data_IF_169507913008
#
_entry.id   IF_169507913008
#
_cell.length_a   1.000
_cell.length_b   1.000
_cell.length_c   1.000
_cell.angle_alpha   90.00
_cell.angle_beta   90.00
_cell.angle_gamma   90.00
#
_symmetry.space_group_name_H-M   'P 1'
#
loop_
_entity.id
_entity.type
_entity.pdbx_description
1 polymer ?
#
# COMPACT_ATOMS: atom_id res chain seq x y z
N UNK A 1 -17.90 17.64 -6.86
CA UNK A 1 -17.15 18.57 -6.88
C UNK A 1 -16.26 16.50 -6.85
N UNK A 2 -14.54 16.61 -7.38
CA UNK A 2 -14.16 15.71 -6.63
C UNK A 2 -13.26 16.00 -5.69
N UNK A 3 -13.25 13.92 -4.74
CA UNK A 3 -12.96 14.35 -3.08
C UNK A 3 -11.00 15.35 -3.21
N UNK A 4 -10.53 14.89 -4.19
CA UNK A 4 -8.64 15.44 -3.87
C UNK A 4 -9.11 16.40 -5.28
N UNK A 5 -9.81 17.28 -5.36
CA UNK A 5 -9.28 18.79 -6.11
C UNK A 5 -8.49 19.47 -5.63
N UNK A 6 -7.54 19.55 -6.40
CA UNK A 6 -6.10 20.79 -5.91
C UNK A 6 -4.95 20.23 -5.19
N UNK A 7 -5.43 18.78 -5.06
CA UNK A 7 -3.92 17.81 -4.22
C UNK A 7 -3.22 17.36 -5.18
N UNK A 8 -2.31 17.21 -4.62
CA UNK A 8 -1.26 16.43 -5.32
C UNK A 8 -0.85 14.97 -4.98
N UNK A 9 -0.83 14.02 -5.27
CA UNK A 9 -0.56 13.10 -4.42
C UNK A 9 0.52 12.10 -5.34
N UNK A 10 0.96 11.59 -4.58
CA UNK A 10 2.37 10.81 -4.61
C UNK A 10 2.02 8.73 -4.31
N UNK A 11 1.79 8.15 -5.43
CA UNK A 11 1.41 7.00 -5.21
C UNK A 11 2.98 6.01 -5.63
N UNK A 12 3.52 5.23 -4.99
CA UNK A 12 4.30 4.50 -4.90
C UNK A 12 3.84 2.96 -5.72
N UNK A 13 4.57 2.17 -6.63
CA UNK A 13 3.90 1.21 -7.37
C UNK A 13 3.35 1.19 -8.47
N UNK A 14 3.32 2.54 -8.68
CA UNK A 14 1.97 3.11 -9.76
C UNK A 14 1.44 2.52 -10.88
N UNK A 15 2.72 1.36 -11.82
CA UNK A 15 3.13 1.11 -12.89
C UNK A 15 1.46 -0.16 -13.24
N UNK A 16 1.40 -0.94 -11.72
CA UNK A 16 0.41 -1.92 -11.51
C UNK A 16 -0.42 -2.08 -10.74
N UNK A 17 -1.30 -3.13 -10.61
CA UNK A 17 -2.42 -3.87 -9.56
C UNK A 17 -2.78 -2.30 -8.63
N UNK A 18 -2.69 -2.06 -7.37
CA UNK A 18 -3.57 -1.61 -6.25
C UNK A 18 -3.36 0.13 -6.81
N UNK A 19 -2.14 -0.23 -7.17
CA UNK A 19 -1.03 1.10 -7.21
C UNK A 19 -1.84 1.97 -8.81
N UNK A 20 -1.72 1.45 -9.45
CA UNK A 20 -2.36 1.56 -10.96
C UNK A 20 -3.84 2.14 -11.08
N UNK A 21 -4.78 1.22 -9.94
CA UNK A 21 -5.87 1.46 -10.16
C UNK A 21 -6.42 2.81 -8.95
N UNK A 22 -5.38 2.92 -8.34
CA UNK A 22 -5.29 4.29 -7.39
C UNK A 22 -5.53 5.25 -7.77
N UNK A 23 -4.08 5.68 -8.78
CA UNK A 23 -3.91 6.64 -10.03
C UNK A 23 -5.24 6.86 -10.87
N UNK A 24 -5.42 5.78 -10.86
CA UNK A 24 -7.26 6.01 -11.76
C UNK A 24 -7.53 6.81 -11.25
N UNK A 25 -8.46 6.38 -9.97
CA UNK A 25 -9.40 7.04 -8.94
C UNK A 25 -9.21 8.18 -8.79
N UNK A 26 -7.81 8.86 -7.89
CA UNK A 26 -7.37 9.84 -7.73
C UNK A 26 -7.39 11.09 -8.90
N UNK A 27 -7.09 10.74 -9.74
CA UNK A 27 -7.26 11.70 -11.29
C UNK A 27 -8.68 11.49 -11.42
N UNK A 28 -9.76 10.45 -11.33
CA UNK A 28 -11.11 10.64 -11.36
C UNK A 28 -11.59 11.47 -10.12
N UNK A 29 -10.82 12.10 -9.40
CA UNK A 29 -11.40 12.92 -7.67
C UNK A 29 -10.43 14.18 -7.97
N UNK A 30 -9.72 14.63 -9.34
CA UNK A 30 -9.44 15.71 -9.26
C UNK A 30 -7.94 15.89 -9.22
N UNK A 31 -7.74 14.73 -8.75
CA UNK A 31 -5.53 15.53 -8.09
C UNK A 31 -5.03 15.17 -9.04
N UNK A 32 -3.84 16.38 -8.92
CA UNK A 32 -2.72 15.61 -9.25
C UNK A 32 -1.74 14.68 -8.91
N UNK A 33 -1.26 14.19 -10.16
CA UNK A 33 -0.89 12.50 -9.05
C UNK A 33 0.16 12.26 -9.91
N UNK A 34 1.36 12.30 -9.29
CA UNK A 34 2.88 11.44 -8.99
C UNK A 34 2.60 10.18 -9.08
N UNK A 35 3.34 9.53 -10.49
CA UNK A 35 3.37 7.81 -10.42
C UNK A 35 4.50 7.69 -10.14
N UNK A 36 5.14 6.87 -9.01
CA UNK A 36 6.64 6.35 -8.78
C UNK A 36 6.29 4.98 -9.00
N UNK A 37 7.41 4.44 -10.27
CA UNK A 37 7.55 2.88 -9.90
C UNK A 37 9.57 2.55 -10.43
N UNK A 38 9.78 1.36 -10.54
CA UNK A 38 11.43 1.20 -10.76
C UNK A 38 11.48 1.32 -11.72
N UNK A 39 10.53 1.75 -12.61
CA UNK A 39 10.33 1.63 -14.29
C UNK A 39 9.55 3.18 -14.46
N UNK A 40 10.04 3.80 -15.64
CA UNK A 40 9.24 5.05 -15.67
C UNK A 40 8.38 4.59 -17.10
N UNK A 41 7.23 3.58 -16.17
CA UNK A 41 5.83 2.85 -16.80
C UNK A 41 4.00 3.45 -16.72
N UNK A 42 4.66 4.39 -15.67
CA UNK A 42 3.28 4.34 -14.59
C UNK A 42 2.02 5.37 -15.92
N UNK A 43 0.87 4.86 -16.16
CA UNK A 43 0.47 5.64 -16.81
C UNK A 43 -0.68 6.48 -16.12
N UNK A 44 -1.41 7.26 -17.36
CA UNK A 44 -2.43 8.60 -16.52
C UNK A 44 -2.31 9.44 -15.46
N UNK A 45 -0.52 9.54 -15.05
CA UNK A 45 -0.21 10.39 -13.97
C UNK A 45 0.29 11.64 -14.82
N UNK A 46 0.14 12.70 -14.10
CA UNK A 46 0.68 14.25 -14.55
C UNK A 46 2.23 14.26 -14.13
N UNK A 47 2.87 13.35 -13.28
CA UNK A 47 3.92 13.20 -13.34
C UNK A 47 4.86 11.46 -13.49
N UNK A 48 5.41 11.07 -14.45
CA UNK A 48 5.85 9.37 -14.09
C UNK A 48 7.70 9.73 -13.38
N UNK A 49 7.86 9.28 -12.58
CA UNK A 49 9.13 9.13 -12.33
C UNK A 49 9.55 7.48 -11.44
N UNK A 50 11.00 7.57 -12.44
CA UNK A 50 11.55 5.97 -12.12
C UNK A 50 12.26 6.16 -10.91
N UNK A 51 12.00 5.56 -9.70
CA UNK A 51 12.80 5.26 -8.71
C UNK A 51 12.30 4.18 -7.95
N UNK A 52 13.60 3.65 -7.59
CA UNK A 52 13.98 2.64 -6.45
C UNK A 52 13.68 3.08 -5.23
N UNK A 53 12.54 3.13 -4.59
CA UNK A 53 11.92 2.91 -3.42
C UNK A 53 12.98 2.61 -2.22
N UNK A 54 13.64 1.65 -2.50
CA UNK A 54 14.86 0.90 -1.79
C UNK A 54 16.21 1.62 -1.63
N UNK A 55 16.10 2.85 -2.27
CA UNK A 55 17.03 3.04 -2.38
C UNK A 55 16.91 4.87 -1.90
N UNK A 56 18.33 5.08 -0.77
CA UNK A 56 17.62 6.28 -0.02
C UNK A 56 17.90 7.65 -0.67
N UNK A 57 18.83 7.90 -1.67
CA UNK A 57 19.34 8.33 -2.01
C UNK A 57 18.46 8.61 -3.68
N UNK A 58 17.83 8.30 -4.15
CA UNK A 58 17.07 7.40 -5.30
C UNK A 58 15.62 8.46 -4.79
N UNK A 59 15.13 7.47 -3.23
CA UNK A 59 13.83 8.23 -2.90
C UNK A 59 13.91 10.08 -2.54
N UNK A 60 15.26 10.41 -2.13
CA UNK A 60 15.54 11.93 -2.00
C UNK A 60 15.92 12.40 -2.91
N UNK A 61 15.60 12.13 -4.17
CA UNK A 61 16.27 12.78 -5.66
C UNK A 61 14.61 12.83 -6.20
N UNK A 62 14.05 12.03 -5.71
CA UNK A 62 12.47 11.61 -6.06
C UNK A 62 12.03 13.03 -5.25
N UNK A 63 11.55 13.28 -4.37
CA UNK A 63 11.21 14.11 -3.80
C UNK A 63 11.79 15.88 -4.08
N UNK A 64 12.74 15.50 -4.39
CA UNK A 64 13.23 16.66 -4.76
C UNK A 64 12.55 17.00 -6.27
N UNK A 65 12.64 16.51 -7.04
CA UNK A 65 11.81 16.34 -8.25
C UNK A 65 10.31 16.78 -8.41
N UNK A 66 9.56 15.94 -7.80
CA UNK A 66 8.26 16.88 -7.25
C UNK A 66 8.61 17.76 -6.52
N UNK A 67 8.74 18.37 -5.99
CA UNK A 67 8.78 20.01 -5.53
C UNK A 67 9.69 20.84 -6.40
N UNK A 68 10.08 20.66 -7.49
CA UNK A 68 10.35 21.38 -8.56
C UNK A 68 9.35 21.79 -9.74
N UNK A 69 8.03 20.25 -9.54
CA UNK A 69 7.08 20.59 -10.37
C UNK A 69 6.07 21.54 -9.70
N UNK A 70 5.62 20.63 -8.32
CA UNK A 70 4.65 21.22 -7.47
C UNK A 70 4.48 21.91 -6.22
N UNK A 71 4.09 23.17 -5.92
CA UNK A 71 4.35 23.96 -4.57
C UNK A 71 4.35 22.75 -2.99
N UNK A 72 3.04 21.91 -3.58
CA UNK A 72 3.05 21.11 -2.20
C UNK A 72 2.44 19.74 -2.79
N UNK A 73 2.85 18.95 -1.15
CA UNK A 73 2.42 17.84 -1.45
C UNK A 73 1.19 17.46 -0.58
N UNK A 74 0.45 16.68 -0.53
CA UNK A 74 -0.92 16.54 0.44
C UNK A 74 -1.11 15.12 0.52
N UNK A 75 -0.97 14.43 0.04
CA UNK A 75 -1.21 12.74 0.26
C UNK A 75 0.20 11.90 -0.29
N UNK A 76 0.79 11.06 0.52
CA UNK A 76 1.59 10.20 0.09
C UNK A 76 0.87 8.83 0.59
N UNK A 77 0.95 7.72 -0.99
CA UNK A 77 0.21 6.79 -0.72
C UNK A 77 1.34 5.62 -1.04
N UNK A 78 2.21 4.77 -0.20
CA UNK A 78 3.34 3.93 -0.10
C UNK A 78 2.92 2.70 -0.96
N UNK A 79 3.07 2.50 -1.11
CA UNK A 79 2.46 1.17 -1.90
C UNK A 79 3.35 0.20 -2.78
N UNK A 80 4.41 0.85 -3.17
CA UNK A 80 5.06 -0.25 -3.88
C UNK A 80 5.88 -1.57 -2.62
N UNK A 81 5.93 -2.61 -2.86
CA UNK A 81 6.30 -3.84 -2.70
C UNK A 81 6.56 -5.07 -3.21
N UNK A 82 6.79 -6.16 -2.34
CA UNK A 82 7.23 -7.47 -3.00
C UNK A 82 6.82 -8.31 -2.50
N UNK A 83 6.15 -9.51 -3.08
CA UNK A 83 6.25 -11.09 -1.84
C UNK A 83 6.74 -12.08 -2.73
N UNK A 84 8.21 -12.40 -3.13
CA UNK A 84 8.47 -13.26 -3.94
C UNK A 84 8.46 -14.60 -3.72
N UNK A 85 8.17 -16.05 -4.92
CA UNK A 85 7.97 -16.91 -3.98
C UNK A 85 8.90 -17.63 -3.84
N UNK A 86 10.21 -17.10 -3.49
CA UNK A 86 11.13 -17.69 -2.51
C UNK A 86 10.76 -17.49 -1.49
N UNK A 87 10.17 -16.60 -0.70
CA UNK A 87 9.62 -16.38 0.58
C UNK A 87 8.87 -17.41 1.16
N UNK A 88 9.27 -18.51 1.55
CA UNK A 88 8.70 -19.45 2.56
C UNK A 88 8.50 -19.75 4.26
N UNK A 89 9.00 -20.68 4.59
CA UNK A 89 9.07 -21.02 6.09
C UNK A 89 10.72 -20.33 6.14
N UNK A 90 10.76 -20.45 7.44
CA UNK A 90 11.71 -19.65 8.87
C UNK A 90 13.04 -20.55 7.92
N UNK A 91 13.09 -21.73 8.14
CA UNK A 91 13.74 -23.05 7.65
C UNK A 91 14.05 -23.02 5.59
N UNK A 92 13.02 -22.33 5.46
CA UNK A 92 13.42 -22.69 3.46
C UNK A 92 14.10 -21.40 3.18
N UNK A 93 13.69 -19.99 3.84
CA UNK A 93 13.95 -18.72 3.22
C UNK A 93 15.07 -17.99 3.54
N UNK A 94 15.93 -17.76 2.15
CA UNK A 94 17.27 -17.51 2.36
C UNK A 94 17.26 -15.97 2.52
N UNK A 95 18.26 -15.84 3.61
CA UNK A 95 18.77 -14.18 4.12
C UNK A 95 18.50 -13.29 2.97
N UNK A 96 18.73 -13.79 2.04
CA UNK A 96 19.06 -12.90 0.95
C UNK A 96 17.71 -11.83 0.44
N UNK A 97 16.53 -13.18 0.49
CA UNK A 97 15.59 -13.01 0.19
C UNK A 97 14.90 -12.05 1.22
N UNK A 98 14.64 -12.43 2.39
CA UNK A 98 14.62 -12.13 3.51
C UNK A 98 15.15 -10.45 3.22
N UNK A 99 16.36 -10.26 3.11
CA UNK A 99 16.69 -8.87 3.53
C UNK A 99 16.26 -7.93 2.33
N UNK A 100 16.02 -8.58 1.23
CA UNK A 100 15.10 -7.89 -0.44
C UNK A 100 13.79 -7.68 0.12
N UNK A 101 13.22 -8.50 0.98
CA UNK A 101 11.94 -7.78 0.99
C UNK A 101 11.90 -6.92 2.23
N UNK A 102 12.57 -6.61 3.23
CA UNK A 102 13.13 -6.09 4.61
C UNK A 102 12.87 -4.12 3.80
N UNK A 103 14.14 -4.79 2.63
CA UNK A 103 14.69 -3.33 1.91
C UNK A 103 13.48 -2.80 1.09
N UNK A 104 12.57 -3.15 0.25
CA UNK A 104 11.60 -3.07 -0.36
C UNK A 104 10.43 -2.51 -0.14
N UNK A 105 9.87 -3.49 1.35
CA UNK A 105 8.98 -3.35 2.04
C UNK A 105 8.68 -2.33 3.09
N UNK A 106 9.92 -2.35 3.87
CA UNK A 106 10.41 -1.59 4.96
C UNK A 106 10.69 -0.37 4.78
N UNK A 107 12.34 -0.59 4.25
CA UNK A 107 12.79 0.78 4.18
C UNK A 107 12.26 2.01 3.34
N UNK A 108 11.42 1.40 1.89
CA UNK A 108 10.85 2.36 0.91
C UNK A 108 10.37 3.36 2.07
N UNK A 109 8.93 2.27 2.69
CA UNK A 109 8.26 3.46 3.94
C UNK A 109 9.01 3.99 4.31
N UNK A 110 10.08 3.59 5.27
CA UNK A 110 10.42 4.48 5.99
C UNK A 110 11.17 5.95 5.18
N UNK A 111 11.68 5.59 4.00
CA UNK A 111 12.78 6.54 3.36
C UNK A 111 11.37 7.77 3.13
N UNK A 112 10.21 7.08 2.03
CA UNK A 112 9.02 7.94 1.28
C UNK A 112 9.00 8.85 3.09
N UNK A 113 8.60 8.17 4.01
CA UNK A 113 8.24 8.67 5.39
C UNK A 113 8.72 10.49 5.71
N UNK A 114 10.10 9.77 5.76
CA UNK A 114 11.50 10.65 6.19
C UNK A 114 11.12 11.87 5.11
N UNK A 115 11.46 11.75 4.25
CA UNK A 115 11.23 12.74 2.94
C UNK A 115 10.03 13.19 2.89
N UNK A 116 8.65 12.52 2.50
CA UNK A 116 7.53 13.31 2.54
C UNK A 116 7.26 14.25 4.07
N UNK A 117 7.15 13.59 4.96
CA UNK A 117 6.58 14.26 5.66
C UNK A 117 6.61 15.57 5.76
N UNK A 118 8.26 16.10 6.29
CA UNK A 118 8.35 17.18 6.15
C UNK A 118 7.92 18.53 4.92
N UNK A 119 7.47 17.58 3.68
CA UNK A 119 6.85 18.74 2.99
C UNK A 119 5.06 18.93 3.16
N UNK A 120 4.70 17.67 3.95
CA UNK A 120 3.26 17.65 4.08
C UNK A 120 2.80 18.79 5.22
N UNK A 121 3.61 18.70 5.86
CA UNK A 121 4.39 19.87 7.59
C UNK A 121 4.37 21.30 7.41
N UNK A 122 4.97 21.40 6.17
CA UNK A 122 4.89 22.45 5.44
C UNK A 122 3.44 23.09 5.08
N UNK A 123 2.57 22.40 4.44
CA UNK A 123 1.35 23.50 3.74
C UNK A 123 0.55 23.05 5.08
N UNK A 124 0.90 22.34 6.32
CA UNK A 124 -0.03 22.48 7.24
C UNK A 124 -1.21 20.85 7.31
N UNK A 125 -0.54 20.19 7.22
CA UNK A 125 -1.18 18.55 7.16
C UNK A 125 -1.30 18.08 5.79
N UNK A 126 -1.50 16.70 5.93
CA UNK A 126 -1.63 16.13 4.82
C UNK A 126 -2.01 14.33 5.00
N UNK A 127 -2.26 13.49 4.00
CA UNK A 127 -2.16 12.15 4.19
C UNK A 127 -1.36 10.82 4.30
N UNK A 128 -0.75 10.09 5.14
CA UNK A 128 -0.15 9.47 4.70
C UNK A 128 -0.89 7.93 4.88
N UNK A 129 -0.58 7.19 3.77
CA UNK A 129 -1.35 5.82 3.55
C UNK A 129 -0.08 4.79 3.62
N UNK A 130 -0.06 4.11 4.26
CA UNK A 130 1.66 3.10 4.14
C UNK A 130 0.62 1.69 3.42
N UNK A 131 0.71 0.72 2.96
CA UNK A 131 0.20 -0.64 2.70
C UNK A 131 0.89 -1.43 3.19
N UNK A 132 -0.14 -1.67 4.25
CA UNK A 132 0.47 -2.94 5.16
C UNK A 132 -0.11 -4.42 4.17
N UNK A 133 -0.63 -4.86 4.93
CA UNK A 133 -1.71 -6.71 4.63
C UNK A 133 -2.35 -6.72 5.87
N UNK A 134 -3.57 -7.41 5.38
CA UNK A 134 -4.05 -8.77 6.67
C UNK A 134 -3.22 -9.35 7.23
N UNK A 135 -2.17 -10.03 6.74
CA UNK A 135 -1.15 -10.84 7.57
C UNK A 135 -0.88 -9.88 8.36
N UNK A 136 -0.15 -8.68 8.60
CA UNK A 136 0.25 -7.59 10.07
C UNK A 136 -0.62 -8.01 11.09
N UNK A 137 -1.70 -8.71 11.38
CA UNK A 137 -2.32 -8.94 11.94
C UNK A 137 -3.16 -10.35 11.94
N UNK A 138 -2.57 -11.22 11.66
CA UNK A 138 -3.16 -12.57 11.60
C UNK A 138 -1.79 -13.68 10.85
N UNK A 139 -1.45 -14.57 11.04
CA UNK A 139 -1.21 -15.93 10.34
C UNK A 139 -0.91 -15.72 8.48
N UNK A 140 -0.28 -15.71 7.60
CA UNK A 140 -0.67 -16.53 6.75
C UNK A 140 -0.85 -18.07 6.54
N UNK A 141 -1.83 -18.36 5.86
CA UNK A 141 -2.12 -19.91 5.40
C UNK A 141 -0.73 -20.70 4.47
N UNK A 142 0.01 -19.75 3.75
CA UNK A 142 0.69 -20.22 3.47
C UNK A 142 2.41 -19.46 4.23
N UNK A 143 2.99 -20.06 3.90
CA UNK A 143 4.61 -19.84 5.11
C UNK A 143 5.18 -18.63 3.86
N UNK A 144 5.84 -17.44 4.37
CA UNK A 144 5.81 -16.38 3.70
C UNK A 144 6.05 -15.33 4.81
N UNK A 145 7.52 -15.66 5.09
CA UNK A 145 7.75 -15.23 6.94
C UNK A 145 8.51 -13.76 6.57
N UNK A 146 9.08 -13.14 5.59
CA UNK A 146 9.71 -11.83 5.36
C UNK A 146 8.76 -11.32 4.77
N UNK A 147 7.64 -11.33 4.17
CA UNK A 147 6.83 -10.89 3.80
C UNK A 147 5.91 -10.34 5.02
N UNK A 148 5.19 -11.18 5.89
CA UNK A 148 4.97 -11.09 7.03
C UNK A 148 5.05 -10.28 8.12
N UNK A 149 6.44 -10.25 8.45
CA UNK A 149 6.89 -9.85 9.01
C UNK A 149 7.33 -8.56 8.27
N UNK A 150 7.59 -7.97 6.96
CA UNK A 150 7.98 -6.33 6.67
C UNK A 150 6.30 -6.12 6.91
N UNK A 151 5.32 -6.16 6.72
CA UNK A 151 3.99 -5.44 6.70
C UNK A 151 3.39 -5.54 8.29
N UNK A 152 3.63 -6.10 9.06
CA UNK A 152 3.99 -6.16 10.43
C UNK A 152 4.62 -4.96 10.61
N UNK A 153 6.02 -4.65 10.04
CA UNK A 153 6.43 -3.63 10.72
C UNK A 153 5.98 -1.99 10.09
N UNK A 154 5.32 -2.20 8.42
CA UNK A 154 4.95 -1.39 8.24
C UNK A 154 3.51 -0.99 8.95
N UNK A 155 2.56 -1.60 9.54
CA UNK A 155 1.64 -1.00 10.60
C UNK A 155 2.07 -0.84 12.19
N UNK A 156 3.07 -1.35 12.71
CA UNK A 156 3.47 -0.38 13.48
C UNK A 156 4.17 0.70 13.29
N UNK A 157 5.28 1.00 12.31
CA UNK A 157 5.48 2.41 11.87
C UNK A 157 4.04 3.05 11.89
N UNK A 158 3.33 2.97 10.55
CA UNK A 158 2.83 3.53 10.47
C UNK A 158 1.68 4.11 11.84
N UNK A 159 1.50 3.31 13.14
CA UNK A 159 0.64 3.83 14.23
C UNK A 159 1.83 4.59 15.10
N UNK A 160 3.16 4.31 14.94
CA UNK A 160 3.98 5.43 15.79
C UNK A 160 4.07 6.69 14.87
N UNK A 161 4.17 6.63 13.63
CA UNK A 161 4.02 8.17 12.62
C UNK A 161 2.69 8.63 12.75
N UNK A 162 1.61 8.06 13.41
CA UNK A 162 0.49 8.50 13.29
C UNK A 162 -0.10 9.02 14.53
N UNK A 163 0.42 8.71 15.42
CA UNK A 163 0.86 9.61 16.74
C UNK A 163 1.30 10.49 16.87
N UNK A 164 2.54 10.68 16.13
CA UNK A 164 3.74 11.16 16.32
C UNK A 164 3.50 12.74 15.59
N UNK A 165 2.81 13.06 14.79
CA UNK A 165 1.98 13.83 13.67
C UNK A 165 1.19 14.24 13.91
N UNK A 166 0.19 13.58 14.51
CA UNK A 166 -1.30 13.84 14.74
C UNK A 166 -1.53 15.66 14.56
N UNK A 167 -0.96 15.89 15.92
CA UNK A 167 -0.76 17.53 16.22
C UNK A 167 -0.72 18.79 15.16
N UNK A 168 -0.26 17.90 14.31
CA UNK A 168 0.82 18.74 13.22
C UNK A 168 -0.23 18.65 11.74
N UNK A 169 -1.00 18.21 12.02
CA UNK A 169 -2.08 17.72 11.06
C UNK A 169 -1.73 16.63 9.86
N UNK A 170 -0.86 16.04 10.45
CA UNK A 170 -0.34 14.69 9.30
C UNK A 170 -1.05 13.73 9.68
N UNK A 171 -2.10 12.93 9.23
CA UNK A 171 -2.79 11.13 9.59
C UNK A 171 -1.98 10.37 8.74
N UNK A 172 -1.68 9.60 9.64
CA UNK A 172 -0.81 8.28 8.84
C UNK A 172 -1.48 7.34 9.03
N UNK A 173 -2.24 6.30 8.64
CA UNK A 173 -2.70 4.90 8.26
C UNK A 173 -2.40 3.50 7.78
N UNK A 174 -2.27 2.80 8.03
CA UNK A 174 -1.90 1.49 7.56
C UNK A 174 -3.28 0.96 6.91
N UNK A 175 -2.99 0.63 5.48
CA UNK A 175 -3.81 0.34 4.69
C UNK A 175 -3.35 -1.37 4.53
N UNK A 176 -4.68 -2.39 4.89
CA UNK A 176 -4.88 -3.57 5.21
C UNK A 176 -4.83 -4.21 4.41
N UNK A 177 -5.20 -4.58 3.23
CA UNK A 177 -5.50 -5.02 1.74
C UNK A 177 -5.90 -6.78 2.22
N UNK A 178 -6.69 -7.44 2.24
CA UNK A 178 -7.04 -9.07 2.02
C UNK A 178 -6.46 -9.42 0.68
N UNK A 179 -6.97 -10.69 0.01
CA UNK A 179 -6.53 -11.18 -1.03
C UNK A 179 -6.73 -9.82 -2.63
N UNK A 180 -6.33 -9.53 -3.16
CA UNK A 180 -6.79 -8.80 -4.46
C UNK A 180 -6.15 -9.30 -5.52
N UNK A 181 -7.47 -9.49 -6.44
CA UNK A 181 -7.05 -9.98 -7.61
C UNK A 181 -6.37 -9.17 -8.68
N UNK A 182 -5.23 -9.53 -8.55
CA UNK A 182 -4.08 -8.99 -9.07
C UNK A 182 -3.29 -9.43 -9.97
N UNK A 183 -2.60 -8.97 -11.58
CA UNK A 183 -2.04 -10.05 -12.01
C UNK A 183 -0.88 -10.85 -11.78
N UNK A 184 -0.36 -10.56 -10.77
CA UNK A 184 0.92 -11.34 -9.82
C UNK A 184 -0.22 -12.98 -9.41
N UNK A 185 -1.39 -12.39 -8.42
CA UNK A 185 -1.88 -13.48 -7.52
C UNK A 185 -2.52 -14.10 -8.70
N UNK A 186 -3.29 -13.54 -9.59
CA UNK A 186 -3.71 -14.24 -10.48
C UNK A 186 -3.10 -15.32 -11.23
N UNK A 187 -1.45 -15.37 -11.71
CA UNK A 187 -0.69 -15.58 -12.28
C UNK A 187 -0.49 -16.94 -11.15
N UNK A 188 -0.05 -16.70 -10.06
CA UNK A 188 0.02 -17.64 -8.61
C UNK A 188 -1.07 -18.67 -8.78
N UNK A 189 -2.32 -18.47 -8.76
CA UNK A 189 -3.45 -19.31 -8.56
C UNK A 189 -4.00 -19.73 -10.28
N UNK A 190 -2.96 -19.46 -11.29
CA UNK A 190 -3.48 -20.42 -12.57
C UNK A 190 -2.12 -21.68 -12.23
N UNK A 191 -1.29 -21.14 -11.22
CA UNK A 191 -0.57 -22.71 -11.32
C UNK A 191 -0.83 -23.42 -10.14
N UNK A 192 -1.40 -23.25 -9.59
CA UNK A 192 -2.56 -23.66 -7.90
C UNK A 192 -4.04 -23.68 -8.06
N UNK A 193 -4.57 -23.55 -8.76
CA UNK A 193 -5.82 -23.84 -8.45
C UNK A 193 -6.57 -24.41 -7.08
N UNK A 194 -6.30 -25.19 -6.50
CA UNK A 194 -6.31 -26.01 -5.03
C UNK A 194 -6.03 -24.80 -4.05
N UNK A 195 -4.97 -24.07 -4.08
CA UNK A 195 -4.61 -23.17 -3.50
C UNK A 195 -5.43 -22.00 -3.22
N UNK A 196 -5.48 -21.56 -4.71
CA UNK A 196 -6.95 -20.53 -4.78
C UNK A 196 -8.39 -20.76 -3.89
N UNK A 197 -8.61 -21.95 -4.25
CA UNK A 197 -9.80 -22.78 -3.74
C UNK A 197 -10.19 -22.67 -2.06
N UNK A 198 -8.75 -23.27 -1.83
CA UNK A 198 -8.29 -23.25 -0.23
C UNK A 198 -8.60 -21.77 0.36
N UNK A 199 -8.14 -20.73 -0.44
CA UNK A 199 -7.90 -19.42 0.36
C UNK A 199 -9.39 -18.55 0.57
N UNK A 200 -10.17 -19.44 -0.99
CA UNK A 200 -11.83 -18.78 -0.73
C UNK A 200 -12.54 -19.11 0.12
N UNK A 201 -11.97 -20.43 0.62
CA UNK A 201 -13.51 -20.78 1.65
C UNK A 201 -13.38 -20.01 2.61
N UNK A 202 -12.12 -19.27 3.44
CA UNK A 202 -11.79 -18.51 4.40
C UNK A 202 -12.47 -17.00 4.20
N UNK A 203 -12.85 -16.43 2.87
CA UNK A 203 -13.05 -15.78 2.94
C UNK A 203 -14.81 -15.19 2.64
N UNK A 204 -15.03 -14.47 4.23
CA UNK A 204 -16.72 -14.18 4.35
C UNK A 204 -17.45 -13.73 2.63
N UNK A 205 -16.84 -13.05 2.41
CA UNK A 205 -17.17 -12.37 0.45
C UNK A 205 -17.33 -13.82 -0.05
N UNK A 206 -17.02 -14.49 -0.10
CA UNK A 206 -16.54 -15.57 -1.41
C UNK A 206 -15.77 -15.53 -2.38
N UNK A 207 -14.84 -14.33 -2.71
CA UNK A 207 -14.15 -13.55 -3.69
C UNK A 207 -13.19 -12.78 -3.21
N UNK A 208 -11.99 -12.96 -3.98
CA UNK A 208 -10.79 -12.10 -4.29
C UNK A 208 -11.31 -10.54 -4.47
N UNK A 209 -10.43 -9.22 -3.36
CA UNK A 209 -11.36 -7.97 -4.14
C UNK A 209 -10.64 -7.80 -5.41
N UNK A 210 -11.27 -6.88 -6.02
CA UNK A 210 -10.52 -6.03 -6.87
C UNK A 210 -9.64 -4.82 -6.47
N UNK A 211 -9.19 -4.64 -7.21
CA UNK A 211 -8.34 -3.54 -6.92
C UNK A 211 -8.56 -2.16 -6.60
N UNK A 212 -9.68 -1.70 -7.61
CA UNK A 212 -10.76 -0.88 -7.27
C UNK A 212 -11.20 -0.55 -5.98
N UNK A 213 -11.24 -1.92 -5.55
CA UNK A 213 -12.18 -1.57 -4.23
C UNK A 213 -11.19 -1.18 -3.02
N UNK A 214 -9.49 -1.89 -2.86
CA UNK A 214 -8.58 -1.23 -2.17
C UNK A 214 -8.31 0.12 -2.62
N UNK A 215 -8.39 0.97 -4.09
CA UNK A 215 -8.12 2.08 -4.49
C UNK A 215 -9.16 3.13 -3.71
N UNK A 216 -10.29 2.39 -3.86
CA UNK A 216 -11.57 3.32 -3.18
C UNK A 216 -11.27 3.41 -1.68
N UNK A 217 -10.58 2.80 -1.15
CA UNK A 217 -10.43 2.63 0.11
C UNK A 217 -9.04 3.83 0.71
N UNK A 218 -8.13 3.71 -0.17
CA UNK A 218 -6.95 4.65 -0.28
C UNK A 218 -7.79 5.78 -0.61
N UNK A 219 -8.62 5.76 -1.47
CA UNK A 219 -9.09 7.51 -1.33
C UNK A 219 -9.82 7.76 -0.52
N UNK A 220 -10.34 7.13 0.25
CA UNK A 220 -10.93 7.30 1.55
C UNK A 220 -10.04 8.30 2.55
N UNK A 221 -9.07 7.66 2.43
CA UNK A 221 -8.12 7.99 3.94
C UNK A 221 -7.15 9.18 3.29
N UNK A 222 -7.09 9.43 1.76
CA UNK A 222 -6.64 10.14 0.85
C UNK A 222 -7.64 11.80 1.37
N UNK A 223 -8.73 11.23 1.81
CA UNK A 223 -9.46 12.79 1.47
C UNK A 223 -10.09 12.92 2.61
N UNK A 224 -10.17 14.50 2.79
CA UNK A 224 -10.69 14.74 4.13
C UNK A 224 -11.75 13.96 5.02
N UNK A 225 -12.97 13.40 4.18
CA UNK A 225 -13.50 12.55 4.76
C UNK A 225 -12.73 12.07 6.16
N UNK A 226 -11.54 11.47 5.80
CA UNK A 226 -11.06 10.59 6.46
C UNK A 226 -9.92 11.40 7.69
N UNK A 227 -10.59 13.04 8.35
CA UNK A 227 -10.14 13.67 8.89
C UNK A 227 -9.73 13.74 10.39
N UNK A 228 -10.37 12.56 10.62
CA UNK A 228 -10.59 12.30 12.23
C UNK A 228 -9.99 10.67 12.11
N UNK A 229 -9.46 10.33 11.36
CA UNK A 229 -8.56 8.79 11.04
C UNK A 229 -7.46 8.97 11.30
N UNK A 230 -6.08 8.84 12.09
CA UNK A 230 -5.33 8.21 12.46
C UNK A 230 -4.79 7.00 12.89
N UNK A 231 -3.73 6.74 12.56
CA UNK A 231 -2.87 5.85 13.40
C UNK A 231 -3.65 4.22 13.40
N UNK A 232 -4.69 4.15 12.56
CA UNK A 232 -5.45 3.56 12.06
C UNK A 232 -4.69 2.24 11.42
N UNK A 233 -5.17 0.89 11.87
CA UNK A 233 -5.34 -0.47 11.31
C UNK A 233 -7.01 -0.67 10.42
N UNK A 234 -6.46 -0.27 8.62
CA UNK A 234 -7.81 0.39 7.92
C UNK A 234 -7.52 -1.42 7.34
N UNK A 235 -9.27 -2.26 7.74
CA UNK A 235 -8.68 -3.69 7.17
C UNK A 235 -9.94 -3.64 6.06
N UNK A 236 -9.10 -4.10 4.43
CA UNK A 236 -10.01 -3.81 3.66
C UNK A 236 -9.94 -5.90 3.22
N UNK A 237 -10.72 -6.45 3.37
CA UNK A 237 -10.37 -7.61 3.35
C UNK A 237 -11.06 -8.81 3.14
N UNK A 238 -12.53 -8.21 2.91
CA UNK A 238 -13.83 -9.01 2.88
C UNK A 238 -14.17 -9.72 4.29
N UNK A 239 -13.71 -9.07 5.10
CA UNK A 239 -14.13 -10.24 6.18
C UNK A 239 -13.07 -10.85 7.29
N UNK A 240 -11.63 -11.42 6.52
CA UNK A 240 -10.95 -12.70 6.19
C UNK A 240 -10.16 -12.41 7.74
N UNK A 241 -10.21 -11.13 8.67
CA UNK A 241 -9.63 -11.66 10.18
C UNK A 241 -10.69 -10.96 10.66
N UNK A 242 -11.63 -11.34 9.91
CA UNK A 242 -12.95 -11.07 11.41
C UNK A 242 -13.57 -12.10 11.91
N UNK A 243 -13.64 -13.15 10.94
CA UNK A 243 -14.41 -13.97 11.52
C UNK A 243 -13.51 -15.96 11.12
N UNK A 244 -14.12 -16.65 12.27
CA UNK A 244 -13.97 -18.28 11.77
C UNK A 244 -15.37 -18.22 10.55
N UNK A 245 -14.11 -18.90 9.34
CA UNK A 245 -15.87 -19.28 8.40
C UNK A 245 -15.33 -20.96 8.08
N UNK A 246 -16.66 -21.34 7.48
CA UNK A 246 -16.31 -22.90 7.56
C UNK A 246 -16.69 -22.85 5.94
N UNK A 247 -16.67 -23.61 5.01
CA UNK A 247 -17.45 -24.42 4.03
C UNK A 247 -18.41 -24.14 3.75
N UNK A 248 -19.27 -22.87 3.10
CA UNK A 248 -20.91 -23.40 2.80
C UNK A 248 -20.74 -24.69 1.58
N UNK A 249 -21.63 -25.35 2.90
CA UNK A 249 -22.53 -26.21 1.92
C UNK A 249 -23.41 -26.12 0.94
N UNK A 250 -23.00 -26.18 -0.75
CA UNK A 250 -24.10 -26.08 -1.56
C UNK A 250 -25.83 -26.50 -1.23
N UNK A 251 -26.21 -25.64 -1.07
CA UNK A 251 -27.90 -26.51 -0.78
C UNK A 251 -28.32 -26.99 -2.13
#
# INVERSE_FOLDING_TARGET
MGRLVGKVCIVTGAASGIGAETVRRFKEEGASVVGVDLHDRSQGVDLALACDVADEDAVRGMFEAVRAEYDSIDVLFNNAGISPPEDASVLETETAVWDRVQDVNVKSVFFCCKYGIPHLLETGGGSVINTASFVAVMGAATSQIAYTASKGAVLSLSRELGVEFARRGVRVNALCPGPVSTPLLNELFARDPEKAARRLVHLPMGRFAEAVEIANAALFLASDESSYITASTFLVDGGLSGAYTTPVTAE
#
